data_IF_890061906896
#
_entry.id   IF_890061906896
#
_cell.length_a   1.000
_cell.length_b   1.000
_cell.length_c   1.000
_cell.angle_alpha   90.00
_cell.angle_beta   90.00
_cell.angle_gamma   90.00
#
_symmetry.space_group_name_H-M   'P 1'
#
loop_
_entity.id
_entity.type
_entity.pdbx_description
1 polymer ?
#
# COMPACT_ATOMS: atom_id res chain seq x y z
N UNK A 1 18.06 -21.72 54.94
CA UNK A 1 18.43 -21.10 53.82
C UNK A 1 17.23 -21.59 52.42
N UNK A 2 16.31 -20.40 51.61
CA UNK A 2 15.56 -21.11 51.18
C UNK A 2 15.61 -20.25 50.11
N UNK A 3 15.74 -21.32 48.86
CA UNK A 3 16.52 -20.63 47.26
C UNK A 3 14.95 -20.27 46.71
N UNK A 4 14.31 -18.96 46.59
CA UNK A 4 13.56 -18.94 45.46
C UNK A 4 13.39 -19.13 44.05
N UNK A 5 12.45 -19.83 43.99
CA UNK A 5 12.43 -20.06 42.39
C UNK A 5 11.63 -18.98 41.96
N UNK A 6 12.15 -18.50 41.23
CA UNK A 6 11.38 -17.41 40.55
C UNK A 6 10.66 -18.01 39.27
N UNK A 7 9.77 -17.68 38.68
CA UNK A 7 9.31 -18.31 37.38
C UNK A 7 8.84 -17.08 36.87
N UNK A 8 10.04 -17.43 35.38
CA UNK A 8 9.97 -16.44 34.35
C UNK A 8 8.15 -17.04 33.88
N UNK A 9 7.13 -16.31 33.81
CA UNK A 9 6.09 -16.69 32.85
C UNK A 9 6.59 -15.96 31.74
N UNK A 10 6.87 -17.05 31.28
CA UNK A 10 6.87 -16.98 29.47
C UNK A 10 5.85 -16.69 28.95
N UNK A 11 5.71 -15.16 28.19
CA UNK A 11 4.26 -14.96 27.65
C UNK A 11 4.50 -15.73 26.24
N UNK A 12 4.18 -16.24 25.76
CA UNK A 12 4.16 -16.71 24.45
C UNK A 12 2.94 -15.89 23.80
N UNK A 13 3.67 -15.50 23.46
CA UNK A 13 2.80 -14.46 22.35
C UNK A 13 2.54 -15.09 21.05
N UNK A 14 1.22 -15.85 20.97
CA UNK A 14 0.83 -16.53 19.84
C UNK A 14 1.36 -15.43 18.31
N UNK A 15 2.13 -15.80 18.15
CA UNK A 15 2.79 -14.82 16.83
C UNK A 15 1.83 -15.77 15.38
N UNK A 16 -0.19 -15.45 15.68
CA UNK A 16 -0.19 -15.99 14.00
C UNK A 16 0.00 -14.94 13.38
N UNK A 17 1.35 -15.49 12.12
CA UNK A 17 1.35 -15.07 10.97
C UNK A 17 0.17 -14.86 10.52
N UNK A 18 -0.23 -14.08 9.47
CA UNK A 18 -1.50 -14.55 8.69
C UNK A 18 -0.86 -14.80 7.48
N UNK A 19 -1.01 -15.99 7.38
CA UNK A 19 -0.73 -16.33 5.67
C UNK A 19 -1.35 -16.62 4.37
N UNK A 20 -0.97 -15.45 3.88
CA UNK A 20 -2.12 -15.27 2.32
C UNK A 20 -1.83 -16.17 1.59
N UNK A 21 -2.67 -17.19 1.47
CA UNK A 21 -2.68 -18.03 0.29
C UNK A 21 -2.58 -17.62 -1.27
N UNK A 22 -1.86 -18.31 -1.87
CA UNK A 22 -1.81 -18.20 -3.09
C UNK A 22 -2.81 -18.94 -3.65
N UNK A 23 -4.35 -18.73 -4.79
CA UNK A 23 -4.66 -19.68 -5.55
C UNK A 23 -4.26 -20.73 -6.21
N UNK A 24 -4.17 -21.87 -5.78
CA UNK A 24 -3.98 -23.05 -6.70
C UNK A 24 -4.97 -23.04 -8.02
N UNK A 25 -4.78 -22.85 -8.94
CA UNK A 25 -5.60 -22.96 -10.25
C UNK A 25 -6.46 -24.04 -10.19
N UNK A 26 -7.47 -24.48 -9.84
CA UNK A 26 -8.49 -25.46 -10.00
C UNK A 26 -8.35 -26.27 -11.18
N UNK A 27 -7.86 -27.19 -10.93
CA UNK A 27 -7.87 -28.09 -12.54
C UNK A 27 -9.31 -27.84 -13.02
N UNK A 28 -9.54 -27.19 -14.52
CA UNK A 28 -10.73 -27.54 -15.25
C UNK A 28 -10.69 -28.83 -15.46
N UNK A 29 -11.46 -29.76 -14.89
CA UNK A 29 -11.90 -30.55 -15.84
C UNK A 29 -13.03 -30.98 -17.22
N UNK A 30 -12.95 -31.07 -17.90
CA UNK A 30 -13.03 -30.83 -19.40
C UNK A 30 -14.09 -32.13 -19.04
N UNK A 31 -14.65 -32.01 -19.30
CA UNK A 31 -15.63 -34.11 -19.61
C UNK A 31 -16.77 -33.41 -20.51
N UNK A 32 -16.57 -33.17 -21.44
CA UNK A 32 -17.56 -33.11 -22.66
C UNK A 32 -17.45 -31.85 -22.91
N UNK A 33 -19.23 -31.13 -22.97
CA UNK A 33 -19.72 -29.75 -23.09
C UNK A 33 -20.01 -29.45 -21.53
N UNK A 34 -19.62 -30.29 -20.62
CA UNK A 34 -20.11 -29.53 -19.28
C UNK A 34 -18.52 -29.44 -18.47
N UNK A 35 -18.75 -28.14 -17.85
CA UNK A 35 -17.69 -27.74 -16.78
C UNK A 35 -18.06 -28.08 -15.64
N UNK A 36 -17.13 -28.72 -14.65
CA UNK A 36 -17.18 -29.28 -13.73
C UNK A 36 -15.96 -28.37 -12.83
N UNK A 37 -16.45 -27.57 -11.98
CA UNK A 37 -16.16 -27.03 -10.71
C UNK A 37 -16.32 -27.99 -9.17
N UNK A 38 -15.52 -28.79 -9.63
CA UNK A 38 -15.33 -29.59 -7.75
C UNK A 38 -15.07 -28.73 -6.91
N UNK A 39 -15.79 -28.51 -5.74
CA UNK A 39 -16.04 -27.92 -4.53
C UNK A 39 -14.47 -28.50 -3.51
N UNK A 40 -13.45 -28.42 -3.84
CA UNK A 40 -12.26 -28.87 -3.35
C UNK A 40 -12.17 -28.06 -2.04
N UNK A 41 -11.68 -29.17 -1.22
CA UNK A 41 -12.03 -28.25 0.74
C UNK A 41 -10.64 -27.20 0.53
N UNK A 42 -10.97 -26.62 1.25
CA UNK A 42 -10.53 -25.14 1.35
C UNK A 42 -9.45 -24.34 -0.21
N UNK A 43 -11.29 -24.31 -0.80
CA UNK A 43 -10.99 -23.28 -2.01
C UNK A 43 -11.98 -22.35 -1.98
N UNK A 44 -12.37 -21.64 -0.43
CA UNK A 44 -12.87 -20.42 -0.20
C UNK A 44 -11.88 -19.32 0.69
N UNK A 45 -11.74 -18.36 -0.03
CA UNK A 45 -11.00 -17.14 0.83
C UNK A 45 -11.41 -17.01 2.54
N UNK A 46 -10.03 -17.37 3.57
CA UNK A 46 -10.19 -17.41 4.65
C UNK A 46 -10.43 -15.61 4.86
N UNK A 47 -10.38 -14.33 4.52
CA UNK A 47 -10.39 -13.00 4.75
C UNK A 47 -10.70 -12.30 3.36
N UNK A 48 -10.84 -10.68 3.59
CA UNK A 48 -10.96 -10.42 2.40
C UNK A 48 -9.43 -9.97 1.98
N UNK A 49 -8.65 -10.14 2.53
CA UNK A 49 -7.35 -9.94 1.63
C UNK A 49 -7.28 -11.02 0.88
N UNK A 50 -7.50 -12.20 1.19
CA UNK A 50 -7.28 -13.75 0.28
C UNK A 50 -7.89 -13.91 -1.00
N UNK A 51 -9.04 -12.68 -0.24
CA UNK A 51 -10.24 -12.72 -1.74
C UNK A 51 -9.59 -12.06 -2.76
N UNK A 52 -9.23 -10.90 -2.22
CA UNK A 52 -8.58 -9.52 -3.21
C UNK A 52 -7.42 -10.46 -4.04
N UNK A 53 -6.13 -11.29 -3.21
CA UNK A 53 -5.55 -11.73 -4.23
C UNK A 53 -5.52 -12.63 -4.88
N UNK A 54 -6.98 -13.64 -4.95
CA UNK A 54 -7.42 -14.50 -5.57
C UNK A 54 -8.20 -14.05 -6.93
N UNK A 55 -8.67 -12.73 -6.79
CA UNK A 55 -9.16 -12.17 -7.94
C UNK A 55 -8.31 -11.41 -8.64
N UNK A 56 -7.51 -10.72 -8.24
CA UNK A 56 -6.15 -10.40 -8.79
C UNK A 56 -5.53 -11.33 -9.84
N UNK A 57 -4.97 -12.49 -9.37
CA UNK A 57 -4.90 -13.53 -10.13
C UNK A 57 -5.63 -13.60 -11.44
N UNK A 58 -6.86 -13.48 -11.71
CA UNK A 58 -7.38 -13.75 -12.76
C UNK A 58 -7.71 -12.15 -13.04
N UNK A 59 -7.40 -10.98 -12.34
CA UNK A 59 -7.21 -9.80 -13.17
C UNK A 59 -6.10 -9.81 -14.05
N UNK A 60 -4.96 -10.28 -13.46
CA UNK A 60 -3.94 -10.05 -14.29
C UNK A 60 -3.35 -10.61 -15.09
N UNK A 61 -3.87 -11.83 -15.22
CA UNK A 61 -4.36 -12.96 -16.57
C UNK A 61 -4.71 -12.54 -17.68
N UNK A 62 -5.96 -11.81 -17.28
CA UNK A 62 -6.97 -11.04 -18.16
C UNK A 62 -6.18 -10.13 -18.84
N UNK A 63 -5.33 -9.00 -17.88
CA UNK A 63 -4.85 -8.12 -18.29
C UNK A 63 -3.56 -8.54 -19.19
N UNK A 64 -2.70 -9.62 -18.92
CA UNK A 64 -1.76 -9.86 -19.96
C UNK A 64 -2.25 -10.50 -20.91
N UNK A 65 -3.36 -11.41 -21.85
CA UNK A 65 -3.96 -11.80 -22.49
C UNK A 65 -4.29 -10.38 -23.41
N UNK A 66 -4.52 -8.94 -22.89
CA UNK A 66 -5.20 -8.24 -23.71
C UNK A 66 -3.64 -7.27 -24.12
N UNK A 67 -2.90 -7.37 -23.31
CA UNK A 67 -1.70 -6.39 -23.63
C UNK A 67 -0.27 -7.29 -22.81
N UNK A 68 0.44 -8.24 -23.85
CA UNK A 68 1.63 -8.70 -23.33
C UNK A 68 2.30 -8.07 -23.10
N UNK A 69 3.53 -8.76 -21.93
CA UNK A 69 4.16 -8.16 -21.56
C UNK A 69 5.48 -6.90 -22.49
N UNK A 70 6.09 -7.34 -23.37
CA UNK A 70 6.66 -6.94 -24.71
C UNK A 70 6.48 -5.65 -24.79
N UNK A 71 4.73 -5.83 -25.13
CA UNK A 71 4.60 -4.45 -25.68
C UNK A 71 4.16 -3.33 -24.69
N UNK A 72 3.73 -3.71 -23.59
CA UNK A 72 3.75 -3.17 -22.18
C UNK A 72 5.15 -2.46 -21.83
N UNK A 73 6.42 -2.77 -22.28
CA UNK A 73 7.59 -2.71 -21.83
C UNK A 73 7.92 -1.50 -22.86
N UNK A 74 7.50 -1.54 -24.19
CA UNK A 74 7.77 -0.79 -24.97
C UNK A 74 6.73 0.67 -24.62
N UNK A 75 5.86 0.47 -23.89
CA UNK A 75 4.89 1.71 -23.69
C UNK A 75 5.38 2.54 -22.23
N UNK A 76 6.31 1.36 -21.71
CA UNK A 76 7.25 1.98 -20.54
C UNK A 76 8.18 2.67 -20.39
N UNK A 77 8.91 2.47 -21.95
CA UNK A 77 10.23 3.13 -22.75
C UNK A 77 9.54 4.50 -22.98
N UNK A 78 8.17 5.12 -23.46
CA UNK A 78 7.96 6.49 -23.96
C UNK A 78 7.37 7.10 -23.42
N UNK A 79 7.74 6.88 -21.94
CA UNK A 79 6.67 7.59 -20.51
C UNK A 79 7.80 8.52 -20.00
N UNK A 80 7.77 9.40 -20.14
CA UNK A 80 8.63 10.79 -19.03
C UNK A 80 9.25 9.94 -18.21
N UNK A 81 10.24 10.05 -17.36
CA UNK A 81 10.87 9.52 -16.44
C UNK A 81 9.79 9.74 -15.07
N UNK A 82 10.17 8.74 -14.34
CA UNK A 82 9.41 9.00 -12.69
C UNK A 82 10.25 10.11 -11.93
N UNK A 83 9.15 11.12 -11.57
CA UNK A 83 9.56 12.09 -10.08
C UNK A 83 9.79 10.95 -8.86
N UNK A 84 10.93 12.33 -8.29
CA UNK A 84 11.48 12.21 -7.13
C UNK A 84 10.35 11.93 -5.90
N UNK A 85 10.14 11.00 -5.85
CA UNK A 85 8.78 10.32 -4.98
C UNK A 85 9.41 10.56 -3.34
N UNK A 86 10.42 10.17 -3.27
CA UNK A 86 10.76 9.47 -1.84
C UNK A 86 11.72 11.43 -1.61
N UNK A 87 12.51 11.72 -1.86
CA UNK A 87 12.74 13.25 -1.79
C UNK A 87 11.89 14.47 -1.75
N UNK A 88 10.45 14.01 -2.56
CA UNK A 88 9.25 15.24 -2.21
C UNK A 88 8.95 14.81 -0.93
N UNK A 89 8.87 12.95 0.32
CA UNK A 89 8.48 12.95 1.16
C UNK A 89 9.83 13.60 2.01
N UNK A 90 11.02 13.33 2.12
CA UNK A 90 12.24 14.03 2.66
C UNK A 90 12.17 15.79 2.74
N UNK A 91 11.31 16.30 1.65
CA UNK A 91 11.09 18.06 1.35
C UNK A 91 9.53 18.02 1.52
N UNK A 92 9.28 17.68 2.47
CA UNK A 92 7.58 18.01 2.33
C UNK A 92 6.77 18.80 2.78
N UNK A 93 6.22 19.59 2.30
CA UNK A 93 5.25 20.26 2.43
C UNK A 93 4.58 20.56 3.46
N UNK A 94 4.16 19.67 4.07
CA UNK A 94 3.62 19.71 5.69
C UNK A 94 4.78 18.84 6.61
N UNK A 95 4.58 18.37 8.04
CA UNK A 95 5.19 17.60 8.50
C UNK A 95 4.22 17.40 9.84
N UNK A 96 4.40 15.97 9.32
CA UNK A 96 4.78 14.72 8.61
C UNK A 96 4.24 15.50 7.58
N UNK A 97 5.39 14.56 6.00
CA UNK A 97 4.52 14.73 4.66
C UNK A 97 3.08 14.59 4.48
N UNK A 98 3.11 14.95 3.42
CA UNK A 98 1.23 14.21 3.24
C UNK A 98 1.39 13.24 2.14
N UNK A 99 1.00 12.08 1.83
CA UNK A 99 0.51 11.62 0.78
C UNK A 99 -0.83 11.21 0.98
N UNK A 100 -1.38 11.91 -0.09
CA UNK A 100 -2.82 12.40 -0.27
C UNK A 100 -3.85 11.12 -0.77
N UNK A 101 -4.97 10.56 -0.39
CA UNK A 101 -5.23 9.18 -1.26
C UNK A 101 -6.21 9.96 -2.02
N UNK A 102 -6.69 9.60 -3.29
CA UNK A 102 -7.77 9.30 -4.12
C UNK A 102 -8.39 8.05 -4.19
N UNK A 103 -9.23 7.91 -3.51
CA UNK A 103 -9.81 6.77 -3.00
C UNK A 103 -11.43 6.84 -3.15
N UNK A 104 -12.35 5.97 -3.79
CA UNK A 104 -13.61 6.45 -3.77
C UNK A 104 -14.65 4.95 -3.28
N UNK A 105 -13.71 4.08 -2.88
CA UNK A 105 -14.65 3.29 -2.16
C UNK A 105 -13.53 2.22 -1.53
N UNK A 106 -14.21 1.19 -0.35
CA UNK A 106 -13.30 0.68 0.50
C UNK A 106 -13.50 -0.70 0.53
N UNK A 107 -13.16 -1.67 1.03
CA UNK A 107 -14.05 -3.34 1.45
C UNK A 107 -14.97 -2.96 2.87
N UNK A 108 -14.25 -2.21 3.86
CA UNK A 108 -14.56 -1.99 5.26
C UNK A 108 -15.83 -0.29 5.27
N UNK A 109 -16.04 0.22 4.07
CA UNK A 109 -16.56 1.58 4.19
C UNK A 109 -17.37 1.46 2.93
N UNK A 110 -17.29 0.72 2.17
CA UNK A 110 -18.00 1.02 0.68
C UNK A 110 -18.05 1.87 0.09
N UNK A 111 -19.17 2.45 -0.19
CA UNK A 111 -18.73 4.10 -1.11
C UNK A 111 -18.58 5.21 -0.58
N UNK A 112 -17.34 5.96 -0.07
CA UNK A 112 -17.13 7.25 0.65
C UNK A 112 -17.30 7.91 -0.41
N UNK A 113 -16.83 8.54 -1.43
CA UNK A 113 -17.11 9.70 -2.50
C UNK A 113 -17.85 9.31 -2.64
N UNK A 114 -19.35 9.85 -3.54
CA UNK A 114 -20.20 9.23 -4.00
C UNK A 114 -19.90 10.08 -5.81
N UNK A 115 -19.52 10.98 -5.65
CA UNK A 115 -19.71 12.43 -6.62
C UNK A 115 -18.09 12.47 -6.79
N UNK A 116 -17.48 11.07 -7.05
CA UNK A 116 -15.61 10.75 -7.34
C UNK A 116 -15.34 11.69 -9.01
N UNK A 117 -14.43 12.20 -8.35
CA UNK A 117 -13.66 12.73 -9.54
C UNK A 117 -12.35 12.95 -9.16
N UNK A 118 -11.24 12.23 -9.65
CA UNK A 118 -9.87 11.43 -9.12
C UNK A 118 -9.14 12.91 -9.67
N UNK A 119 -9.15 13.90 -10.39
CA UNK A 119 -8.84 14.75 -11.07
C UNK A 119 -9.01 15.98 -9.98
N UNK A 120 -10.38 16.56 -9.43
CA UNK A 120 -11.04 17.46 -8.63
C UNK A 120 -10.22 17.33 -7.50
N UNK A 121 -10.28 15.98 -7.10
CA UNK A 121 -9.69 15.58 -5.88
C UNK A 121 -8.53 15.58 -5.87
N UNK A 122 -7.32 15.63 -6.61
CA UNK A 122 -6.22 15.32 -6.61
C UNK A 122 -5.51 16.50 -6.70
N UNK A 123 -6.14 17.94 -7.44
CA UNK A 123 -5.90 19.21 -7.55
C UNK A 123 -6.50 19.76 -6.17
N UNK A 124 -7.07 19.62 -5.91
CA UNK A 124 -7.22 19.94 -4.20
C UNK A 124 -6.34 19.73 -2.98
N UNK A 125 -5.88 18.21 -3.38
CA UNK A 125 -4.80 17.99 -2.85
C UNK A 125 -3.76 18.46 -2.83
N UNK A 126 -3.51 18.94 -3.95
CA UNK A 126 -2.30 19.43 -4.43
C UNK A 126 -2.71 21.17 -3.99
N UNK A 127 -2.94 21.87 -3.78
CA UNK A 127 -3.44 23.15 -3.10
C UNK A 127 -3.07 22.84 -1.90
N UNK A 128 -3.65 21.95 -1.22
CA UNK A 128 -3.96 21.97 0.14
C UNK A 128 -2.51 21.29 0.73
N UNK A 129 -1.43 20.92 -0.06
CA UNK A 129 -0.16 21.06 0.52
C UNK A 129 0.36 19.88 0.81
N UNK A 130 -0.14 19.17 0.00
CA UNK A 130 0.02 16.93 -0.64
C UNK A 130 1.53 17.28 -0.81
N UNK A 131 2.52 16.27 -0.12
CA UNK A 131 3.41 16.43 -0.64
C UNK A 131 3.32 15.21 -2.26
N UNK A 132 2.93 13.94 -2.44
CA UNK A 132 2.41 13.17 -2.80
C UNK A 132 1.26 12.89 -3.27
N UNK A 133 0.84 12.04 -4.40
CA UNK A 133 -0.54 11.61 -4.08
C UNK A 133 -0.35 9.54 -4.16
N UNK A 134 -1.68 9.54 -3.52
CA UNK A 134 -1.89 7.90 -3.88
C UNK A 134 -2.97 7.21 -4.55
N UNK A 135 -2.94 7.13 -5.49
CA UNK A 135 -4.08 6.53 -6.33
C UNK A 135 -4.55 5.81 -6.35
N UNK A 136 -5.82 5.16 -6.01
CA UNK A 136 -6.29 3.59 -5.77
C UNK A 136 -6.56 3.03 -7.39
N UNK A 137 -5.63 2.30 -7.64
CA UNK A 137 -6.37 1.13 -9.43
C UNK A 137 -7.27 -0.15 -8.94
N UNK A 138 -7.08 -0.81 -7.84
CA UNK A 138 -8.19 -1.59 -7.72
C UNK A 138 -9.49 -1.59 -8.07
N UNK A 139 -10.08 -2.26 -9.32
CA UNK A 139 -11.30 -2.08 -9.33
C UNK A 139 -12.23 -2.44 -8.72
N UNK A 140 -12.39 -3.97 -8.50
CA UNK A 140 -13.77 -4.55 -7.88
C UNK A 140 -13.64 -4.01 -6.13
N UNK A 141 -12.45 -3.84 -5.21
CA UNK A 141 -13.15 -4.22 -3.88
C UNK A 141 -12.75 -2.18 -3.72
N UNK A 142 -12.23 -1.32 -4.19
CA UNK A 142 -12.16 0.16 -4.56
C UNK A 142 -12.51 1.03 -5.23
N UNK A 143 -12.97 0.48 -6.30
CA UNK A 143 -13.80 1.05 -7.44
C UNK A 143 -12.85 2.18 -8.02
N UNK A 144 -11.06 1.84 -7.41
CA UNK A 144 -9.92 2.58 -8.57
C UNK A 144 -10.33 1.73 -10.14
N UNK A 145 -8.87 2.73 -10.89
CA UNK A 145 -8.45 2.67 -11.80
C UNK A 145 -7.13 2.52 -12.42
N UNK A 146 -6.46 2.06 -13.45
CA UNK A 146 -5.03 2.75 -13.76
C UNK A 146 -5.41 3.40 -14.75
N UNK A 147 -6.89 3.83 -15.48
CA UNK A 147 -7.33 5.47 -15.86
C UNK A 147 -7.37 6.10 -14.48
N UNK A 148 -7.71 6.28 -13.70
CA UNK A 148 -7.89 7.00 -12.71
C UNK A 148 -6.17 7.59 -12.60
N UNK A 149 -5.16 6.82 -12.23
CA UNK A 149 -4.13 7.09 -12.06
C UNK A 149 -3.55 8.17 -13.57
N UNK A 150 -3.65 7.55 -14.60
CA UNK A 150 -3.22 8.41 -15.81
C UNK A 150 -3.93 9.88 -16.03
N UNK A 151 -5.61 10.03 -15.82
CA UNK A 151 -5.95 10.75 -16.05
C UNK A 151 -5.07 12.08 -14.59
N UNK A 152 -4.83 11.49 -13.47
CA UNK A 152 -4.71 12.45 -12.83
C UNK A 152 -3.02 12.79 -12.66
N UNK A 153 -1.98 12.00 -13.58
CA UNK A 153 -1.08 11.87 -14.04
C UNK A 153 -1.10 13.49 -14.95
N UNK A 154 -2.15 13.22 -15.58
CA UNK A 154 -1.81 14.41 -16.69
C UNK A 154 -2.35 16.13 -16.47
N UNK A 155 -2.75 15.97 -14.94
CA UNK A 155 -3.50 17.26 -14.63
C UNK A 155 -2.71 17.74 -13.27
N UNK A 156 -1.85 17.18 -12.10
CA UNK A 156 -1.05 17.28 -11.42
C UNK A 156 -0.07 17.08 -11.50
N UNK A 157 1.24 17.51 -11.17
CA UNK A 157 2.39 18.07 -11.16
C UNK A 157 3.00 17.09 -9.99
N UNK A 158 2.38 16.57 -8.65
CA UNK A 158 2.72 15.74 -7.52
C UNK A 158 3.60 14.54 -7.78
N UNK A 159 4.16 13.85 -7.64
CA UNK A 159 4.57 12.31 -6.75
C UNK A 159 3.71 11.02 -7.02
N UNK A 160 2.99 10.11 -7.61
CA UNK A 160 2.66 9.55 -7.62
C UNK A 160 2.72 8.14 -7.39
N UNK A 161 2.36 7.75 -6.53
CA UNK A 161 2.04 6.15 -5.89
C UNK A 161 0.30 5.63 -7.07
N UNK A 162 1.37 4.46 -7.27
CA UNK A 162 -0.26 3.31 -7.46
C UNK A 162 -0.28 2.71 -6.50
N UNK A 163 -1.57 2.73 -5.91
CA UNK A 163 -1.75 1.87 -4.61
C UNK A 163 -2.85 1.02 -5.29
N UNK A 164 -1.92 -0.24 -5.23
CA UNK A 164 -2.29 -1.76 -6.02
C UNK A 164 -2.39 -2.73 -5.31
N UNK A 165 -2.84 -4.22 -5.14
CA UNK A 165 -2.57 -5.04 -4.85
C UNK A 165 -1.53 -5.91 -5.25
N UNK A 166 -0.17 -5.75 -5.90
CA UNK A 166 1.13 -6.18 -6.45
C UNK A 166 1.13 -7.72 -6.26
N UNK A 167 0.87 -8.36 -7.32
CA UNK A 167 1.12 -9.66 -6.92
C UNK A 167 2.62 -10.25 -8.38
N UNK A 168 2.09 -9.31 -9.22
CA UNK A 168 2.89 -9.91 -10.11
C UNK A 168 4.01 -8.68 -11.06
N UNK A 169 5.14 -8.47 -11.83
CA UNK A 169 6.02 -8.02 -12.04
C UNK A 169 5.30 -6.86 -13.12
N UNK A 170 4.16 -7.71 -14.11
CA UNK A 170 3.36 -7.19 -14.87
C UNK A 170 2.84 -6.06 -14.56
N UNK A 171 2.28 -5.89 -13.04
CA UNK A 171 1.52 -4.70 -12.55
C UNK A 171 2.33 -3.60 -12.11
N UNK A 172 3.71 -3.79 -11.70
CA UNK A 172 4.82 -2.71 -11.87
C UNK A 172 5.07 -2.06 -13.05
N UNK A 173 4.63 -2.63 -14.56
CA UNK A 173 5.13 -2.08 -15.64
C UNK A 173 3.91 -1.75 -16.27
N UNK A 174 2.97 -2.08 -15.88
CA UNK A 174 1.24 -1.25 -15.95
C UNK A 174 1.26 0.09 -14.64
N UNK A 175 1.66 0.20 -14.08
CA UNK A 175 2.05 1.26 -13.00
C UNK A 175 2.59 2.25 -13.69
N UNK A 176 3.81 1.87 -14.14
CA UNK A 176 4.95 2.94 -14.58
C UNK A 176 4.27 3.42 -16.29
N UNK A 177 3.87 2.34 -17.44
CA UNK A 177 3.06 2.74 -18.20
C UNK A 177 2.30 3.90 -17.90
N UNK A 178 1.54 3.60 -16.83
CA UNK A 178 0.01 4.71 -16.24
C UNK A 178 0.93 5.90 -15.76
N UNK A 179 2.24 5.70 -15.75
CA UNK A 179 2.73 7.67 -15.07
C UNK A 179 3.30 7.42 -13.35
N UNK A 180 2.86 6.17 -12.89
CA UNK A 180 2.81 6.14 -11.65
C UNK A 180 4.95 6.06 -11.43
N UNK A 181 5.28 6.95 -10.06
CA UNK A 181 6.00 7.24 -9.70
C UNK A 181 6.41 6.52 -8.67
N UNK A 182 5.62 5.89 -8.14
CA UNK A 182 6.13 4.86 -6.98
C UNK A 182 5.28 3.91 -7.07
N UNK A 183 5.12 2.85 -6.34
CA UNK A 183 4.17 1.39 -6.19
C UNK A 183 4.70 0.69 -5.00
N UNK A 184 3.79 0.70 -4.66
CA UNK A 184 2.79 -0.35 -3.38
C UNK A 184 3.38 -1.78 -3.24
N UNK A 185 4.55 -2.48 -2.37
CA UNK A 185 4.47 -3.72 -2.42
C UNK A 185 3.80 -4.18 -0.60
N UNK A 186 3.07 -5.18 -0.69
CA UNK A 186 2.59 -5.27 0.75
C UNK A 186 3.35 -6.43 1.32
N UNK A 187 4.28 -6.26 1.97
CA UNK A 187 5.08 -7.70 2.69
C UNK A 187 4.06 -8.70 3.85
N UNK A 188 2.86 -8.48 3.74
CA UNK A 188 1.23 -9.97 4.05
C UNK A 188 1.36 -10.67 2.53
N UNK A 189 1.62 -10.14 1.98
CA UNK A 189 0.94 -10.90 0.11
C UNK A 189 1.91 -11.50 -0.35
N UNK A 190 3.87 -11.13 0.08
CA UNK A 190 4.73 -11.12 -1.17
C UNK A 190 5.65 -11.66 0.04
N UNK A 191 6.00 -13.61 -0.79
CA UNK A 191 6.87 -13.56 -0.36
C UNK A 191 8.94 -13.26 -0.26
N UNK A 192 9.49 -13.33 0.82
CA UNK A 192 10.73 -12.38 0.54
C UNK A 192 11.39 -12.40 -0.77
N UNK A 193 11.20 -13.76 -1.75
CA UNK A 193 11.67 -13.82 -2.81
C UNK A 193 11.79 -13.05 -4.21
N UNK A 194 9.90 -12.79 -4.16
CA UNK A 194 9.50 -12.23 -4.52
C UNK A 194 9.52 -10.34 -4.58
N UNK A 195 9.10 -10.52 -3.27
CA UNK A 195 9.24 -8.82 -2.78
C UNK A 195 10.89 -8.53 -2.95
N UNK A 196 11.70 -9.23 -2.78
CA UNK A 196 13.27 -8.78 -3.39
C UNK A 196 13.33 -8.27 -4.73
N UNK A 197 12.82 -9.45 -5.22
CA UNK A 197 12.62 -9.15 -6.79
C UNK A 197 11.79 -8.07 -7.42
N UNK A 198 10.17 -7.58 -6.69
CA UNK A 198 9.66 -6.37 -7.18
C UNK A 198 10.16 -5.31 -6.61
N UNK A 199 11.40 -5.33 -5.66
CA UNK A 199 11.85 -4.15 -5.05
C UNK A 199 12.89 -3.66 -6.57
N UNK A 200 13.39 -4.88 -6.92
CA UNK A 200 14.52 -4.53 -7.86
C UNK A 200 14.36 -4.23 -9.51
N UNK A 201 13.13 -5.26 -9.62
CA UNK A 201 12.15 -4.17 -10.56
C UNK A 201 11.66 -2.87 -10.56
N UNK A 202 11.05 -2.24 -9.74
CA UNK A 202 10.57 -0.99 -9.55
C UNK A 202 11.71 0.00 -9.27
N UNK A 203 13.16 -0.38 -8.53
CA UNK A 203 14.44 0.20 -9.06
C UNK A 203 14.82 0.41 -10.93
N UNK A 204 14.89 -0.51 -11.02
CA UNK A 204 14.78 -0.49 -12.58
C UNK A 204 14.51 0.61 -13.24
N UNK A 205 13.08 0.19 -12.94
CA UNK A 205 12.24 1.65 -13.70
C UNK A 205 12.13 2.86 -12.86
N UNK A 206 13.39 3.22 -12.32
CA UNK A 206 13.53 4.56 -11.46
C UNK A 206 12.21 4.75 -10.63
N UNK A 207 11.27 3.95 -10.44
CA UNK A 207 10.05 3.94 -9.63
C UNK A 207 10.64 3.65 -7.77
N UNK A 208 9.93 4.70 -6.77
CA UNK A 208 10.09 4.16 -5.75
C UNK A 208 9.22 3.16 -5.11
N UNK A 209 10.01 1.88 -4.30
CA UNK A 209 9.08 0.92 -3.98
C UNK A 209 8.41 1.45 -2.19
N UNK A 210 7.17 1.64 -2.53
CA UNK A 210 7.12 1.74 -0.40
C UNK A 210 6.16 0.28 -0.18
N UNK A 211 6.93 0.16 0.71
CA UNK A 211 6.78 -1.32 1.39
C UNK A 211 5.84 -1.48 2.67
N UNK A 212 4.65 -1.78 2.35
CA UNK A 212 3.44 -2.49 3.72
C UNK A 212 3.72 -2.86 4.29
N UNK A 213 4.29 -2.65 5.81
CA UNK A 213 4.12 -3.73 6.72
C UNK A 213 3.05 -3.81 8.07
N UNK A 214 2.33 -4.64 8.39
CA UNK A 214 1.50 -4.27 9.85
C UNK A 214 2.28 -5.03 11.40
N UNK A 215 3.02 -6.19 11.25
CA UNK A 215 3.76 -6.76 12.21
C UNK A 215 5.35 -6.10 12.09
N UNK A 216 5.72 -6.94 13.64
CA UNK A 216 7.46 -6.90 13.43
C UNK A 216 8.26 -7.76 12.58
N UNK A 217 7.27 -8.74 12.52
CA UNK A 217 8.17 -9.96 11.63
C UNK A 217 8.07 -9.04 10.24
N UNK A 218 6.95 -8.76 9.33
CA UNK A 218 6.82 -8.39 8.56
C UNK A 218 8.33 -7.18 8.41
N UNK A 219 8.27 -6.10 8.85
CA UNK A 219 9.15 -5.41 8.95
C UNK A 219 10.35 -6.19 9.04
N UNK A 220 11.16 -6.86 10.04
CA UNK A 220 12.51 -7.45 9.98
C UNK A 220 12.75 -8.08 8.65
N UNK A 221 11.67 -9.04 8.31
CA UNK A 221 11.90 -9.52 6.43
C UNK A 221 11.98 -8.45 5.68
N UNK A 222 11.79 -7.23 6.00
CA UNK A 222 11.87 -5.94 5.21
C UNK A 222 12.88 -5.33 4.97
N UNK A 223 13.14 -5.24 6.21
CA UNK A 223 15.11 -4.86 6.86
C UNK A 223 16.07 -5.69 6.38
N UNK A 224 15.60 -7.09 6.12
CA UNK A 224 16.64 -7.39 5.63
C UNK A 224 16.42 -7.51 4.16
N UNK A 225 15.94 -7.03 3.36
CA UNK A 225 16.05 -6.65 1.94
C UNK A 225 17.39 -5.35 1.39
N UNK A 226 18.16 -5.55 0.29
CA UNK A 226 18.96 -4.17 0.22
C UNK A 226 18.20 -3.01 -0.42
N UNK A 227 18.90 -2.03 -0.10
CA UNK A 227 18.32 -0.92 -1.26
C UNK A 227 16.70 -0.51 -0.50
N UNK A 228 16.20 -0.80 0.68
CA UNK A 228 15.15 -0.72 1.00
C UNK A 228 14.95 1.09 1.50
N UNK A 229 14.42 2.09 1.20
CA UNK A 229 14.27 3.26 1.66
C UNK A 229 13.62 3.93 2.72
N UNK A 230 11.95 3.14 2.06
CA UNK A 230 10.53 3.48 2.50
C UNK A 230 9.82 2.60 2.60
N UNK A 231 9.07 2.70 3.95
CA UNK A 231 8.60 1.53 4.59
C UNK A 231 6.90 2.23 4.69
N UNK A 232 6.11 1.65 4.36
CA UNK A 232 4.39 2.08 5.12
C UNK A 232 4.32 1.25 6.36
N UNK A 233 4.09 1.59 7.56
CA UNK A 233 3.41 1.12 8.54
C UNK A 233 2.00 1.13 8.73
N UNK A 234 0.97 0.35 8.58
CA UNK A 234 0.07 0.17 8.31
C UNK A 234 -0.87 -0.22 9.22
N UNK A 235 -1.28 0.83 10.44
CA UNK A 235 -2.66 0.78 11.72
C UNK A 235 -3.32 -0.05 11.45
N UNK A 236 -3.80 -0.63 10.07
CA UNK A 236 -4.95 -0.91 10.48
C UNK A 236 -4.56 -2.66 10.37
N UNK A 237 -5.12 -3.55 10.95
CA UNK A 237 -5.09 -4.79 11.31
C UNK A 237 -6.12 -5.66 10.10
N UNK A 238 -5.70 -6.10 8.76
CA UNK A 238 -6.15 -6.86 8.12
C UNK A 238 -7.08 -8.19 7.94
N UNK A 239 -7.00 -8.73 9.25
CA UNK A 239 -7.98 -9.40 10.38
C UNK A 239 -9.51 -9.21 10.47
N UNK A 240 -9.41 -8.12 10.68
CA UNK A 240 -10.43 -7.58 11.76
C UNK A 240 -11.00 -5.92 11.49
N UNK A 241 -10.32 -5.46 10.80
CA UNK A 241 -10.05 -4.15 9.74
C UNK A 241 -9.91 -3.15 11.31
N UNK A 242 -9.51 -3.58 12.37
CA UNK A 242 -9.53 -2.56 13.89
C UNK A 242 -8.41 -2.00 13.85
N UNK A 243 -8.23 -0.50 13.85
CA UNK A 243 -7.33 0.19 13.67
C UNK A 243 -6.33 0.76 15.07
N UNK A 244 -5.01 0.94 15.22
CA UNK A 244 -4.17 1.29 16.11
C UNK A 244 -3.03 2.24 15.50
N UNK A 245 -3.02 3.31 16.56
CA UNK A 245 -1.61 3.77 16.05
C UNK A 245 -0.64 3.42 16.59
N UNK A 246 -1.04 3.14 17.72
CA UNK A 246 0.04 2.23 18.59
C UNK A 246 1.16 1.34 17.95
N UNK A 247 0.28 0.49 16.40
CA UNK A 247 0.92 0.02 15.76
C UNK A 247 2.50 0.62 15.10
N UNK A 248 2.31 1.76 15.05
CA UNK A 248 3.20 2.85 14.17
C UNK A 248 4.18 3.64 15.63
N UNK A 249 4.11 3.57 16.60
CA UNK A 249 4.41 3.56 17.79
C UNK A 249 5.78 2.40 18.17
N UNK A 250 5.18 1.30 18.46
CA UNK A 250 5.51 0.06 18.77
C UNK A 250 6.39 -0.74 17.76
N UNK A 251 6.16 -0.54 16.11
CA UNK A 251 7.24 -1.02 15.52
C UNK A 251 8.13 0.08 15.18
N UNK A 252 8.50 1.11 15.10
CA UNK A 252 8.87 2.15 15.24
C UNK A 252 10.57 2.00 16.51
N UNK A 253 9.45 2.27 17.81
CA UNK A 253 10.63 1.47 18.70
C UNK A 253 11.47 0.72 18.73
N UNK A 254 10.68 -0.56 17.87
CA UNK A 254 11.20 -1.94 18.40
C UNK A 254 12.87 -2.24 17.39
N UNK A 255 12.52 -1.21 16.44
CA UNK A 255 13.39 -1.09 15.11
C UNK A 255 14.67 0.14 14.84
N UNK A 256 14.31 1.60 15.81
CA UNK A 256 14.44 2.91 15.87
C UNK A 256 15.65 2.26 15.81
N UNK A 257 17.15 1.97 16.04
CA UNK A 257 18.23 2.56 15.48
C UNK A 257 18.73 1.99 14.06
N UNK A 258 18.32 0.84 13.78
CA UNK A 258 18.35 0.70 12.07
C UNK A 258 17.70 1.50 11.44
N UNK A 259 15.96 1.78 11.82
CA UNK A 259 15.89 2.44 10.59
C UNK A 259 16.36 4.53 10.55
N UNK A 260 16.83 4.32 11.79
CA UNK A 260 17.72 5.80 11.68
C UNK A 260 19.03 5.71 11.47
N UNK A 261 20.12 4.53 11.07
CA UNK A 261 21.07 4.31 10.73
C UNK A 261 21.08 3.94 9.21
N UNK A 262 20.07 3.69 8.72
CA UNK A 262 19.45 3.47 7.31
C UNK A 262 18.93 4.39 6.46
N UNK A 263 18.50 5.69 7.66
CA UNK A 263 17.73 6.44 6.76
C UNK A 263 16.46 6.33 6.26
N UNK A 264 15.89 5.30 7.14
CA UNK A 264 14.92 4.94 5.75
C UNK A 264 13.81 5.59 6.59
N UNK A 265 12.64 6.24 5.16
CA UNK A 265 11.88 6.91 6.06
C UNK A 265 10.38 6.35 6.34
N UNK A 266 9.64 6.45 7.11
CA UNK A 266 8.61 5.69 7.60
C UNK A 266 7.48 6.66 7.74
N UNK A 267 6.50 5.77 6.86
CA UNK A 267 5.08 6.33 6.54
C UNK A 267 3.82 5.36 7.45
N UNK A 268 3.38 6.29 8.49
CA UNK A 268 2.13 6.01 8.85
C UNK A 268 0.56 6.01 8.12
N UNK A 269 0.05 4.54 7.97
CA UNK A 269 -1.16 4.81 6.95
C UNK A 269 -2.33 4.09 7.54
N UNK A 270 -3.58 4.53 7.39
CA UNK A 270 -4.94 4.38 8.02
C UNK A 270 -4.80 4.93 9.64
N UNK A 271 -6.18 5.26 10.24
CA UNK A 271 -6.20 5.90 11.62
C UNK A 271 -6.17 7.90 11.49
N UNK A 272 -5.64 8.12 10.67
CA UNK A 272 -5.56 9.71 11.11
C UNK A 272 -6.57 10.33 10.62
N UNK A 273 -7.33 11.56 11.79
CA UNK A 273 -8.05 11.98 11.46
C UNK A 273 -7.45 13.35 12.29
N UNK A 274 -7.18 13.59 13.00
CA UNK A 274 -6.94 14.63 13.87
C UNK A 274 -5.79 15.50 13.87
N UNK A 275 -5.22 16.68 14.27
CA UNK A 275 -3.57 16.95 14.67
C UNK A 275 -2.66 16.15 15.44
N UNK A 276 -3.36 15.43 16.54
CA UNK A 276 -3.30 14.81 17.68
C UNK A 276 -2.70 13.66 16.93
N UNK A 277 -3.44 12.96 15.84
CA UNK A 277 -3.26 11.94 15.44
C UNK A 277 -1.58 12.05 14.72
N UNK A 278 -1.88 12.85 13.72
CA UNK A 278 -0.36 13.58 13.27
C UNK A 278 0.92 13.58 14.10
N UNK A 279 0.62 14.10 15.64
CA UNK A 279 1.85 14.84 16.05
C UNK A 279 2.10 13.32 17.00
N UNK A 280 1.17 11.92 17.46
CA UNK A 280 1.45 10.95 17.81
C UNK A 280 2.86 9.92 17.11
N UNK A 281 2.03 10.25 16.16
CA UNK A 281 2.95 9.29 14.67
C UNK A 281 4.02 9.88 14.04
N UNK A 282 4.03 11.08 14.42
CA UNK A 282 5.19 12.44 14.11
C UNK A 282 6.66 12.18 15.43
N UNK A 283 5.92 12.05 16.22
CA UNK A 283 6.87 11.69 17.87
C UNK A 283 7.59 10.31 17.38
N UNK A 284 6.73 9.34 17.44
CA UNK A 284 7.05 8.09 17.14
C UNK A 284 8.42 7.56 16.10
N UNK A 285 8.14 8.99 14.80
CA UNK A 285 9.31 8.46 14.15
C UNK A 285 9.01 8.93 12.78
N UNK A 286 7.63 9.25 12.58
CA UNK A 286 7.20 8.80 11.32
C UNK A 286 7.22 9.90 10.51
N UNK A 287 7.88 10.27 9.51
CA UNK A 287 8.35 11.38 8.54
C UNK A 287 7.39 11.82 7.50
N UNK A 288 6.15 10.80 7.41
CA UNK A 288 5.24 11.18 6.53
C UNK A 288 4.16 10.03 6.43
N UNK A 289 2.80 10.54 6.28
CA UNK A 289 1.68 9.97 6.70
C UNK A 289 0.79 9.71 5.18
N UNK A 290 0.06 8.72 4.95
CA UNK A 290 -0.85 8.19 4.09
C UNK A 290 -1.98 8.34 4.49
N UNK A 291 -3.31 9.01 3.91
CA UNK A 291 -4.12 10.02 4.60
C UNK A 291 -5.33 9.47 3.26
N UNK A 292 -6.28 8.86 3.60
CA UNK A 292 -7.19 9.54 2.45
C UNK A 292 -8.47 9.45 2.56
N UNK A 293 -9.65 8.56 3.38
CA UNK A 293 -10.44 8.55 3.77
C UNK A 293 -11.17 9.95 4.83
N UNK A 294 -10.68 10.43 5.60
CA UNK A 294 -10.83 11.55 6.70
C UNK A 294 -10.67 12.96 5.65
N UNK A 295 -9.60 12.72 4.59
CA UNK A 295 -9.85 13.72 3.65
C UNK A 295 -10.83 13.75 2.57
N UNK A 296 -10.87 12.83 2.12
CA UNK A 296 -11.58 12.48 0.74
C UNK A 296 -13.29 12.73 0.98
N UNK A 297 -13.85 12.33 2.16
CA UNK A 297 -15.14 12.49 2.51
C UNK A 297 -15.35 14.34 2.87
N UNK A 298 -14.65 15.18 3.14
CA UNK A 298 -14.78 16.08 2.90
C UNK A 298 -15.32 17.18 2.01
N UNK A 299 -16.41 18.05 2.04
CA UNK A 299 -16.53 18.69 0.77
C UNK A 299 -15.77 20.13 0.17
N UNK A 300 -15.27 20.30 1.40
CA UNK A 300 -14.04 20.90 0.85
C UNK A 300 -11.99 20.61 1.05
N UNK A 301 -11.73 20.27 0.32
CA UNK A 301 -10.74 18.99 0.34
C UNK A 301 -9.18 19.71 1.01
N UNK A 302 -9.51 20.93 -0.10
CA UNK A 302 -8.04 21.68 0.61
C UNK A 302 -7.98 22.12 1.66
N UNK A 303 -9.24 22.91 2.09
CA UNK A 303 -9.26 23.19 3.66
C UNK A 303 -9.24 21.90 4.64
N UNK A 304 -9.74 21.17 4.44
CA UNK A 304 -9.78 19.57 5.36
C UNK A 304 -7.94 19.23 5.67
N UNK A 305 -7.41 19.54 4.74
CA UNK A 305 -5.80 19.25 4.45
C UNK A 305 -5.51 20.24 5.16
N UNK A 306 -5.42 21.66 5.05
CA UNK A 306 -4.83 22.63 5.58
C UNK A 306 -5.12 23.05 7.03
N UNK A 307 -6.21 22.05 7.32
CA UNK A 307 -7.06 22.49 9.04
C UNK A 307 -6.09 21.44 9.95
N UNK A 308 -6.52 20.22 9.06
CA UNK A 308 -5.20 18.63 9.84
C UNK A 308 -4.02 19.05 10.03
N UNK A 309 -3.14 19.94 9.05
CA UNK A 309 -1.56 20.64 9.53
C UNK A 309 -1.64 21.76 10.10
N UNK A 310 -2.58 22.59 10.69
CA UNK A 310 -2.41 23.88 11.18
C UNK A 310 -2.14 23.36 12.70
N UNK A 311 -1.93 22.26 13.40
CA UNK A 311 -1.81 22.04 14.72
C UNK A 311 -0.17 22.22 15.18
#
# INVERSE_FOLDING_TARGET
MQIAHNKLELFTFNLFTMQIRRRNPNPKVNTGEVVYQSKIPNTEPNNILEEIVWHKEVEVDRMRDRLPLMQLRQQVADVAPPKDFLGALRNGRTNPALIAEVKKASPSKGVIKADFNPVAIAQAYAKGGASCLSVLTDRKFFQGSFDNLNLVRQQVDLPILCKEFIIYPYQIYSARAKGADAVLLIAAILEDKDLNYFVKIAKALKMTPLIEVHTLEELDRVLGIDGVELIGINNRNLTDFSVSLQTTVDLFAARKEVLQQRDIVIVSESGLHTPQDLNTVKQAGAKAVLIGESLVKQENIEQAVSNLFAG
#
